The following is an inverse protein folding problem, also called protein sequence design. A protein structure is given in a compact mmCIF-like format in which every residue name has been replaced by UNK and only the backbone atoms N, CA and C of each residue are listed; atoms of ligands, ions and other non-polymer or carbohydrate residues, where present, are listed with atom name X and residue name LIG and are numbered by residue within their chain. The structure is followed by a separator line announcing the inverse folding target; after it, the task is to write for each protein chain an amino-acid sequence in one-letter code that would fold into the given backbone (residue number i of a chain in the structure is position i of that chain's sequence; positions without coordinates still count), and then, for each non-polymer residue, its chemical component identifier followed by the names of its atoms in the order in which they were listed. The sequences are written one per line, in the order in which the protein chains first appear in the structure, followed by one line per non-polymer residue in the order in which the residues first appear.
data_IF_771253471652
#
_entry.id   IF_771253471652
#
_cell.length_a   1.000
_cell.length_b   1.000
_cell.length_c   1.000
_cell.angle_alpha   90.00
_cell.angle_beta   90.00
_cell.angle_gamma   90.00
#
_symmetry.space_group_name_H-M   'P 1'
#
loop_
_entity.id
_entity.type
_entity.pdbx_description
1 polymer ?
#
# COMPACT_ATOMS: atom_id res chain seq x y z
N UNK A 1 -54.19 -1.06 -38.10
CA UNK A 1 -53.83 -1.88 -37.71
C UNK A 1 -52.04 -2.02 -37.27
N UNK A 2 -51.48 -1.38 -38.64
CA UNK A 2 -49.98 -1.63 -38.91
C UNK A 2 -49.09 -0.61 -37.91
N UNK A 3 -50.03 0.69 -37.76
CA UNK A 3 -49.10 1.30 -36.33
C UNK A 3 -49.50 0.42 -35.06
N UNK A 4 -50.39 -0.06 -34.90
CA UNK A 4 -50.53 -0.48 -33.71
C UNK A 4 -49.44 -1.88 -33.31
N UNK A 5 -49.45 -2.60 -34.65
CA UNK A 5 -48.97 -3.35 -34.79
C UNK A 5 -46.97 -3.06 -34.68
N UNK A 6 -46.94 -2.08 -34.89
CA UNK A 6 -45.58 -1.55 -35.32
C UNK A 6 -45.37 -1.11 -33.49
N UNK A 7 -46.21 -0.02 -32.76
CA UNK A 7 -46.08 0.32 -31.79
C UNK A 7 -45.83 -0.36 -30.62
N UNK A 8 -46.32 -1.65 -31.13
CA UNK A 8 -46.59 -2.98 -30.50
C UNK A 8 -44.83 -3.63 -30.09
N UNK A 9 -44.62 -3.72 -31.35
CA UNK A 9 -43.16 -4.36 -31.78
C UNK A 9 -42.32 -3.65 -31.23
N UNK A 10 -42.14 -1.92 -31.28
CA UNK A 10 -41.26 -0.85 -30.79
C UNK A 10 -41.36 -1.30 -28.91
N UNK A 11 -42.25 -1.34 -28.57
CA UNK A 11 -42.30 -1.50 -27.12
C UNK A 11 -42.20 -3.01 -26.82
N UNK A 12 -42.46 -3.35 -26.80
CA UNK A 12 -41.28 -4.90 -27.03
C UNK A 12 -40.02 -4.78 -26.90
N UNK A 13 -39.34 -4.34 -27.97
CA UNK A 13 -38.33 -3.75 -28.17
C UNK A 13 -37.70 -2.70 -26.85
N UNK A 14 -38.28 -1.57 -26.68
CA UNK A 14 -37.73 -0.58 -25.82
C UNK A 14 -37.82 -1.19 -24.17
N UNK A 15 -38.91 -2.18 -23.60
CA UNK A 15 -38.83 -2.83 -22.47
C UNK A 15 -37.54 -3.76 -22.42
N UNK A 16 -37.36 -4.38 -23.33
CA UNK A 16 -36.31 -5.38 -23.38
C UNK A 16 -34.85 -4.70 -23.52
N UNK A 17 -34.80 -3.36 -24.25
CA UNK A 17 -33.45 -2.78 -23.59
C UNK A 17 -33.34 -1.91 -22.53
N UNK A 18 -34.74 -1.56 -22.02
CA UNK A 18 -34.53 -0.93 -20.43
C UNK A 18 -34.41 -1.96 -19.64
N UNK A 19 -35.00 -3.29 -19.56
CA UNK A 19 -34.40 -3.92 -18.68
C UNK A 19 -33.11 -4.95 -18.26
N UNK A 20 -32.13 -4.35 -19.59
CA UNK A 20 -30.76 -4.72 -19.85
C UNK A 20 -30.28 -3.62 -19.28
N UNK A 21 -30.42 -2.56 -19.57
CA UNK A 21 -29.80 -1.37 -18.90
C UNK A 21 -30.04 -1.50 -17.34
N UNK A 22 -31.06 -1.60 -16.97
CA UNK A 22 -32.00 -1.62 -16.13
C UNK A 22 -30.78 -2.93 -14.86
N UNK A 23 -30.87 -3.84 -15.44
CA UNK A 23 -29.81 -5.03 -14.82
C UNK A 23 -28.57 -4.48 -15.00
N UNK A 24 -27.61 -3.56 -15.16
CA UNK A 24 -26.51 -3.19 -15.38
C UNK A 24 -26.30 -2.08 -14.41
N UNK A 25 -27.13 -1.25 -14.24
CA UNK A 25 -27.14 -0.49 -13.69
C UNK A 25 -26.62 -1.25 -12.20
N UNK A 26 -28.07 -2.12 -12.31
CA UNK A 26 -28.20 -2.51 -10.50
C UNK A 26 -26.83 -3.41 -10.11
N UNK A 27 -26.76 -4.14 -11.14
CA UNK A 27 -24.59 -4.52 -11.28
C UNK A 27 -23.64 -3.36 -10.64
N UNK A 28 -23.82 -2.88 -11.46
CA UNK A 28 -22.74 -1.71 -10.70
C UNK A 28 -22.98 -0.70 -9.56
N UNK A 29 -24.47 -0.20 -9.38
CA UNK A 29 -24.78 0.05 -7.55
C UNK A 29 -24.60 -0.78 -6.90
N UNK A 30 -25.19 -2.15 -6.97
CA UNK A 30 -24.32 -3.39 -6.14
C UNK A 30 -22.71 -3.24 -5.61
N UNK A 31 -21.87 -3.44 -6.94
CA UNK A 31 -20.48 -2.94 -6.91
C UNK A 31 -19.96 -1.92 -6.30
N UNK A 32 -20.43 -0.91 -6.45
CA UNK A 32 -20.47 0.01 -5.97
C UNK A 32 -20.45 -0.01 -3.89
N UNK A 33 -21.49 -0.09 -3.71
CA UNK A 33 -22.22 -0.35 -2.51
C UNK A 33 -21.01 -1.59 -1.92
N UNK A 34 -20.66 -2.68 -2.32
CA UNK A 34 -19.73 -4.09 -1.84
C UNK A 34 -18.01 -2.99 -1.52
N UNK A 35 -18.05 -2.28 -2.92
CA UNK A 35 -16.73 -1.73 -2.42
C UNK A 35 -16.54 -0.52 -1.50
N UNK A 36 -17.42 0.86 -1.49
CA UNK A 36 -17.47 1.39 -0.23
C UNK A 36 -17.58 0.97 1.29
N UNK A 37 -18.30 -0.73 1.22
CA UNK A 37 -18.82 -1.02 2.69
C UNK A 37 -17.40 -1.80 2.85
N UNK A 38 -16.80 -2.38 1.77
CA UNK A 38 -15.40 -3.38 2.27
C UNK A 38 -14.60 -1.94 2.61
N UNK A 39 -14.44 -0.76 2.03
CA UNK A 39 -13.41 0.32 2.20
C UNK A 39 -13.29 1.07 3.82
N UNK A 40 -15.14 1.10 4.13
CA UNK A 40 -15.15 1.67 5.15
C UNK A 40 -14.61 0.62 6.31
N UNK A 41 -15.22 -0.32 6.26
CA UNK A 41 -14.74 -1.39 6.80
C UNK A 41 -13.45 -2.04 7.50
N UNK A 42 -12.25 -1.81 5.77
CA UNK A 42 -11.08 -1.86 6.58
C UNK A 42 -10.20 -0.05 7.24
N UNK A 43 -11.11 0.54 7.22
CA UNK A 43 -10.68 1.83 7.68
C UNK A 43 -11.07 2.18 9.20
N UNK A 44 -12.15 1.36 9.08
CA UNK A 44 -12.30 1.14 10.79
C UNK A 44 -11.64 0.50 11.42
N UNK A 45 -11.28 -1.02 10.74
CA UNK A 45 -10.65 -1.64 11.13
C UNK A 45 -8.89 -1.54 11.63
N UNK A 46 -8.29 -1.07 10.53
CA UNK A 46 -7.26 0.04 10.88
C UNK A 46 -7.02 1.12 11.93
N UNK A 47 -8.11 1.81 12.21
CA UNK A 47 -8.50 2.80 13.03
C UNK A 47 -8.72 2.65 14.35
N UNK A 48 -9.23 1.33 14.76
CA UNK A 48 -9.57 0.30 16.02
C UNK A 48 -8.40 0.53 16.72
N UNK A 49 -8.02 1.05 18.13
CA UNK A 49 -6.83 0.70 18.79
C UNK A 49 -5.84 -0.47 19.19
N UNK A 50 -6.22 -1.32 18.38
CA UNK A 50 -5.76 -2.96 19.28
C UNK A 50 -4.69 -3.29 17.70
N UNK A 51 -3.66 -2.84 17.68
CA UNK A 51 -2.26 -3.59 17.11
C UNK A 51 -2.39 -4.11 15.98
N UNK A 52 -2.79 -3.83 14.64
CA UNK A 52 -3.31 -4.00 13.71
C UNK A 52 -1.09 -3.64 13.17
N UNK A 53 -0.73 -5.13 12.72
CA UNK A 53 0.20 -4.67 11.78
C UNK A 53 0.26 -3.85 10.80
N UNK A 54 -0.74 -3.33 9.91
CA UNK A 54 -1.04 -2.49 9.26
C UNK A 54 -0.96 -0.61 10.03
N UNK A 55 -1.53 -0.51 11.04
CA UNK A 55 -1.64 0.68 11.97
C UNK A 55 0.45 0.61 12.48
N UNK A 56 0.90 -0.92 12.56
CA UNK A 56 2.10 -0.59 12.64
C UNK A 56 3.44 -0.20 11.72
N UNK A 57 3.03 -1.05 10.69
CA UNK A 57 3.96 -0.48 9.05
C UNK A 57 3.66 1.20 9.13
N UNK A 58 2.14 1.30 9.34
CA UNK A 58 1.90 2.88 8.83
C UNK A 58 2.80 3.95 9.62
N UNK A 59 2.71 3.68 11.65
CA UNK A 59 3.94 4.13 12.16
C UNK A 59 5.31 4.05 11.95
N UNK A 60 5.53 3.36 11.23
CA UNK A 60 6.98 3.65 10.38
C UNK A 60 6.85 4.14 9.31
N UNK A 61 5.87 4.15 8.74
CA UNK A 61 6.15 5.42 7.51
C UNK A 61 5.96 7.00 7.80
N UNK A 62 4.85 7.27 9.16
CA UNK A 62 4.92 8.55 10.08
C UNK A 62 6.28 8.88 10.25
N UNK A 63 7.02 7.72 10.67
CA UNK A 63 8.35 8.31 11.62
C UNK A 63 9.71 8.69 10.70
N UNK A 64 9.23 8.26 9.50
CA UNK A 64 10.62 8.06 7.86
C UNK A 64 9.67 9.66 7.41
N UNK A 65 9.07 9.81 7.91
CA UNK A 65 8.59 11.33 7.13
C UNK A 65 8.91 12.28 7.92
N UNK A 66 9.34 12.38 9.25
CA UNK A 66 9.33 13.34 10.38
C UNK A 66 10.75 13.32 10.57
N UNK A 67 11.42 14.53 11.00
CA UNK A 67 12.69 14.84 11.04
C UNK A 67 13.42 14.06 12.45
N UNK A 68 13.50 13.13 12.49
CA UNK A 68 13.77 11.64 13.36
C UNK A 68 15.44 12.22 13.81
N UNK A 69 15.47 12.19 15.41
CA UNK A 69 16.88 12.48 16.39
C UNK A 69 17.24 11.39 16.10
N UNK A 70 18.36 11.27 17.06
CA UNK A 70 19.11 9.74 17.31
C UNK A 70 18.48 8.92 17.82
N UNK A 71 17.59 9.33 18.72
CA UNK A 71 16.59 8.73 20.39
C UNK A 71 15.41 8.19 19.15
N UNK A 72 14.82 8.90 18.07
CA UNK A 72 13.93 8.63 17.75
C UNK A 72 13.89 7.17 16.41
N UNK A 73 15.64 7.30 15.75
CA UNK A 73 16.13 6.35 15.15
C UNK A 73 16.24 5.21 15.56
N UNK A 74 16.12 5.22 17.20
CA UNK A 74 16.66 4.17 17.75
C UNK A 74 15.24 3.45 18.29
N UNK A 75 14.41 4.39 18.53
CA UNK A 75 12.39 3.89 18.61
C UNK A 75 12.41 3.07 17.55
N UNK A 76 12.81 3.24 16.17
CA UNK A 76 11.97 2.66 14.86
C UNK A 76 13.16 1.41 14.78
N UNK A 77 14.52 1.37 15.32
CA UNK A 77 14.49 0.39 15.26
C UNK A 77 14.45 -0.78 16.60
N UNK A 78 14.35 -0.45 17.53
CA UNK A 78 13.52 -1.09 18.54
C UNK A 78 12.11 -1.66 18.02
N UNK A 79 11.69 -1.00 17.57
CA UNK A 79 10.12 -1.72 16.59
C UNK A 79 10.19 -2.43 15.90
N UNK A 80 11.73 -2.18 14.99
CA UNK A 80 11.67 -2.91 13.56
C UNK A 80 12.13 -4.33 14.36
N UNK A 81 12.69 -4.24 15.24
CA UNK A 81 13.55 -5.62 15.97
C UNK A 81 12.24 -6.43 16.87
N UNK A 82 11.12 -5.54 17.39
CA UNK A 82 9.86 -6.24 17.98
C UNK A 82 9.02 -6.54 17.01
N UNK A 83 9.07 -6.23 15.39
CA UNK A 83 8.54 -6.68 14.29
C UNK A 83 9.59 -8.09 14.40
N UNK A 84 8.57 -9.11 14.62
CA UNK A 84 9.17 -10.77 14.35
C UNK A 84 10.02 -10.37 13.65
N UNK A 85 11.66 -11.12 14.27
CA UNK A 85 13.10 -10.91 12.93
C UNK A 85 13.03 -11.92 11.68
N UNK A 86 11.82 -11.80 11.08
CA UNK A 86 11.44 -12.14 9.79
C UNK A 86 10.07 -11.79 9.71
N UNK A 87 9.53 -11.16 8.47
CA UNK A 87 8.24 -11.17 8.52
C UNK A 87 7.56 -12.72 8.16
N UNK A 88 7.39 -12.85 9.12
CA UNK A 88 6.93 -14.52 9.22
C UNK A 88 5.47 -14.87 8.51
N UNK A 89 5.05 -15.97 8.39
CA UNK A 89 4.06 -16.78 7.83
C UNK A 89 2.70 -16.29 8.64
N UNK A 90 3.05 -15.83 10.02
CA UNK A 90 1.72 -14.88 11.28
C UNK A 90 1.86 -13.98 10.53
N UNK A 91 2.89 -12.86 10.80
CA UNK A 91 2.52 -11.35 10.45
C UNK A 91 2.01 -11.45 8.57
N UNK A 92 2.50 -12.32 7.93
CA UNK A 92 1.97 -12.52 6.45
C UNK A 92 0.75 -12.70 6.67
N UNK A 93 -0.13 -13.84 7.63
CA UNK A 93 -1.53 -14.46 7.48
C UNK A 93 -2.24 -13.04 8.16
N UNK A 94 -2.06 -12.09 9.32
CA UNK A 94 -2.61 -11.80 9.19
C UNK A 94 -2.86 -10.48 8.59
N UNK A 95 -1.84 -10.07 7.85
CA UNK A 95 -1.83 -8.91 6.90
C UNK A 95 -2.92 -9.10 5.56
N UNK A 96 -2.95 -10.52 5.46
CA UNK A 96 -3.69 -11.38 4.44
C UNK A 96 -4.72 -11.14 4.70
N UNK A 97 -5.55 -11.62 6.12
CA UNK A 97 -6.74 -11.29 6.57
C UNK A 97 -7.22 -10.19 6.68
N UNK A 98 -6.23 -8.52 6.86
CA UNK A 98 -6.70 -7.33 6.92
C UNK A 98 -7.17 -7.06 5.21
N UNK A 99 -6.50 -7.65 4.62
CA UNK A 99 -6.06 -6.80 3.34
C UNK A 99 -7.44 -7.53 2.16
N UNK A 100 -7.42 -8.85 2.58
CA UNK A 100 -8.64 -9.82 1.70
C UNK A 100 -9.64 -9.12 1.39
N UNK A 101 -10.12 -8.30 2.21
CA UNK A 101 -11.46 -7.61 1.48
C UNK A 101 -11.41 -6.81 0.76
N UNK A 102 -10.18 -5.95 0.55
CA UNK A 102 -9.60 -5.06 -0.35
C UNK A 102 -9.46 -5.81 -1.72
N UNK A 103 -8.57 -6.93 -1.50
CA UNK A 103 -8.18 -7.32 -2.68
C UNK A 103 -9.67 -8.47 -3.43
N UNK A 104 -10.56 -8.18 -2.46
CA UNK A 104 -11.78 -9.36 -3.29
C UNK A 104 -12.86 -7.90 -3.85
N UNK A 105 -12.62 -6.76 -3.05
CA UNK A 105 -13.88 -5.91 -3.18
C UNK A 105 -13.66 -4.43 -4.27
N UNK A 106 -12.42 -4.34 -4.05
CA UNK A 106 -11.61 -3.23 -4.56
C UNK A 106 -11.57 -2.94 -6.27
N UNK A 107 -11.26 -1.59 -6.10
CA UNK A 107 -11.17 -1.24 -7.91
C UNK A 107 -9.91 -2.49 -8.07
N UNK A 108 -9.38 -2.32 -9.63
CA UNK A 108 -8.14 -2.08 -10.32
C UNK A 108 -7.05 -2.33 -9.36
N UNK A 109 -7.08 -0.89 -9.54
CA UNK A 109 -5.84 -0.18 -8.80
C UNK A 109 -5.36 -0.46 -6.94
N UNK A 110 -6.95 -0.61 -6.24
CA UNK A 110 -6.61 -0.87 -4.84
C UNK A 110 -6.44 -2.14 -4.76
N UNK A 111 -6.34 -3.20 -5.92
CA UNK A 111 -6.64 -4.79 -5.81
C UNK A 111 -4.43 -4.75 -6.42
N UNK A 112 -4.35 -3.63 -7.20
CA UNK A 112 -2.55 -3.89 -7.39
C UNK A 112 -1.55 -3.31 -6.24
N UNK A 113 -2.15 -1.93 -5.59
CA UNK A 113 -1.38 -1.58 -4.30
C UNK A 113 -1.15 -2.53 -3.60
N UNK A 114 -2.49 -3.14 -3.05
CA UNK A 114 -2.59 -4.57 -2.38
C UNK A 114 -1.66 -5.78 -2.81
N UNK A 115 -1.73 -6.14 -3.79
CA UNK A 115 -0.59 -7.27 -4.41
C UNK A 115 0.70 -7.11 -3.72
N UNK A 116 1.28 -5.90 -4.80
CA UNK A 116 2.49 -4.90 -4.64
C UNK A 116 3.12 -4.22 -3.36
N UNK A 117 2.23 -4.40 -2.61
CA UNK A 117 2.31 -4.25 -1.06
C UNK A 117 2.46 -5.69 -0.65
N UNK A 118 2.01 -6.65 -0.79
CA UNK A 118 2.93 -8.42 -0.31
C UNK A 118 3.99 -8.70 -1.19
N UNK A 119 4.27 -7.89 -2.38
CA UNK A 119 5.61 -8.05 -3.60
C UNK A 119 6.33 -8.04 -2.44
N UNK A 120 6.65 -6.82 -1.79
CA UNK A 120 7.06 -5.75 -1.19
C UNK A 120 7.99 -6.89 -0.21
N UNK A 121 6.68 -7.20 1.04
CA UNK A 121 6.87 -7.83 1.78
C UNK A 121 7.60 -8.76 1.79
N UNK A 122 7.59 -9.63 0.79
CA UNK A 122 8.07 -10.69 0.30
C UNK A 122 9.08 -10.56 -0.73
N UNK A 123 10.20 -9.46 -0.46
CA UNK A 123 11.27 -9.35 -1.37
C UNK A 123 11.32 -9.61 -2.40
N UNK A 124 10.31 -9.81 -3.18
CA UNK A 124 9.80 -9.50 -4.58
C UNK A 124 9.41 -8.45 -5.34
N UNK A 125 10.19 -7.14 -5.40
CA UNK A 125 10.29 -6.10 -5.72
C UNK A 125 10.07 -6.06 -7.19
N UNK A 126 10.61 -7.14 -8.17
CA UNK A 126 11.19 -7.31 -9.16
C UNK A 126 9.60 -7.33 -10.33
N UNK A 127 8.74 -7.86 -9.56
CA UNK A 127 7.26 -8.10 -10.33
C UNK A 127 6.47 -6.45 -10.24
N UNK A 128 7.18 -5.54 -9.80
CA UNK A 128 6.87 -4.06 -9.32
C UNK A 128 6.98 -3.08 -10.21
N UNK A 129 6.12 -3.02 -10.95
CA UNK A 129 6.08 -1.64 -11.91
C UNK A 129 5.88 -0.13 -11.56
N UNK A 130 6.96 0.07 -10.21
CA UNK A 130 7.37 1.31 -9.59
C UNK A 130 6.81 2.79 -10.29
N UNK A 131 6.90 2.66 -12.04
CA UNK A 131 6.71 4.02 -12.55
C UNK A 131 5.26 4.34 -12.84
N UNK A 132 4.10 3.33 -12.24
CA UNK A 132 2.49 3.53 -11.92
C UNK A 132 2.28 4.35 -10.83
N UNK A 133 3.22 4.82 -9.84
CA UNK A 133 3.14 4.87 -8.64
C UNK A 133 3.53 6.71 -8.35
N UNK A 134 2.97 7.24 -7.26
CA UNK A 134 3.18 8.51 -7.52
C UNK A 134 5.10 8.66 -7.21
N UNK A 135 5.21 10.02 -7.51
CA UNK A 135 6.63 10.23 -7.42
C UNK A 135 7.87 9.99 -6.13
N UNK A 136 6.80 9.89 -4.91
CA UNK A 136 7.30 9.76 -3.43
C UNK A 136 7.49 8.19 -3.45
N UNK A 137 6.78 7.53 -3.57
CA UNK A 137 6.99 5.65 -3.83
C UNK A 137 8.49 5.32 -4.91
N UNK A 138 7.83 5.91 -6.20
CA UNK A 138 9.24 5.72 -7.38
C UNK A 138 10.68 6.39 -6.47
N UNK A 139 10.54 7.78 -5.90
CA UNK A 139 11.94 8.09 -5.65
C UNK A 139 12.32 7.04 -4.32
N UNK A 140 11.21 6.31 -3.11
CA UNK A 140 11.79 5.59 -2.32
C UNK A 140 12.48 4.48 -3.06
N UNK A 141 11.78 3.64 -3.93
CA UNK A 141 12.32 2.74 -4.62
C UNK A 141 13.90 3.25 -5.66
N UNK A 142 13.66 4.04 -6.30
CA UNK A 142 15.07 4.37 -7.03
C UNK A 142 16.35 4.44 -6.46
N UNK A 143 15.81 5.27 -4.87
CA UNK A 143 17.08 5.48 -4.11
C UNK A 143 17.69 4.33 -3.68
N UNK A 144 16.98 3.05 -3.28
CA UNK A 144 17.43 2.03 -2.68
C UNK A 144 17.78 0.96 -3.61
N UNK A 145 17.60 1.16 -4.85
CA UNK A 145 17.90 0.17 -6.03
C UNK A 145 18.41 1.26 -7.41
N UNK A 146 19.40 1.87 -7.35
CA UNK A 146 19.85 2.64 -7.78
C UNK A 146 20.25 2.11 -9.44
N UNK A 147 20.05 0.81 -9.70
CA UNK A 147 20.50 0.17 -11.14
C UNK A 147 20.06 -1.10 -10.93
N UNK A 148 19.06 -1.45 -11.89
CA UNK A 148 18.14 -3.21 -12.27
C UNK A 148 19.44 -3.70 -12.88
N UNK A 149 20.09 -3.57 -13.46
CA UNK A 149 20.98 -4.10 -14.24
C UNK A 149 22.39 -3.97 -13.84
N UNK A 150 22.70 -3.75 -12.70
CA UNK A 150 24.30 -4.47 -12.25
C UNK A 150 24.25 -5.09 -10.28
N UNK A 151 25.12 -5.90 -10.72
CA UNK A 151 25.15 -6.16 -8.90
C UNK A 151 25.54 -5.32 -8.12
N UNK A 152 24.33 -5.65 -6.83
CA UNK A 152 24.38 -4.48 -6.01
C UNK A 152 25.32 -4.50 -5.71
N UNK A 153 25.69 -2.63 -5.77
CA UNK A 153 26.78 -2.36 -5.33
C UNK A 153 26.27 -1.98 -4.01
N UNK A 154 27.09 -2.81 -3.04
CA UNK A 154 27.09 -2.99 -1.64
C UNK A 154 27.04 -1.57 -1.18
N UNK A 155 25.63 -1.37 -1.17
CA UNK A 155 25.74 0.27 -0.07
C UNK A 155 26.72 0.08 0.77
N UNK A 156 27.81 0.57 0.34
CA UNK A 156 28.84 0.75 1.45
C UNK A 156 28.42 0.47 2.83
N UNK A 157 29.17 -0.09 3.75
CA UNK A 157 29.25 -0.02 5.23
C UNK A 157 29.13 0.93 5.83
N UNK A 158 28.39 2.33 5.42
CA UNK A 158 28.37 3.63 6.16
C UNK A 158 27.23 3.91 6.36
N UNK A 159 26.69 3.31 7.51
CA UNK A 159 25.93 3.65 8.60
C UNK A 159 24.01 3.89 8.41
N UNK A 160 23.30 2.88 9.21
CA UNK A 160 21.98 3.27 9.60
C UNK A 160 22.03 4.49 9.51
N UNK A 161 22.35 5.66 10.32
CA UNK A 161 22.08 6.85 10.11
C UNK A 161 22.57 7.28 8.58
N UNK A 162 23.31 7.15 7.58
CA UNK A 162 23.19 7.87 6.57
C UNK A 162 21.93 7.09 5.72
N UNK A 163 21.64 5.69 5.95
CA UNK A 163 19.83 5.10 5.56
C UNK A 163 19.00 5.85 5.97
N UNK A 164 18.49 5.70 7.49
CA UNK A 164 17.34 6.99 8.24
C UNK A 164 17.92 8.55 7.84
N UNK A 165 18.81 9.10 7.83
CA UNK A 165 18.82 10.45 7.45
C UNK A 165 18.69 10.81 6.10
N UNK A 166 18.62 9.94 5.32
CA UNK A 166 18.62 9.74 3.92
C UNK A 166 16.92 9.74 3.38
N UNK A 167 16.48 8.55 4.35
CA UNK A 167 14.99 8.41 4.22
C UNK A 167 14.12 9.71 4.38
N UNK A 168 14.53 9.95 5.85
CA UNK A 168 14.06 11.39 6.60
C UNK A 168 14.59 12.93 5.95
N UNK A 169 15.09 12.87 4.81
CA UNK A 169 15.82 14.06 4.70
C UNK A 169 16.49 14.97 5.42
N UNK A 170 17.22 14.44 6.53
CA UNK A 170 17.99 14.58 7.24
C UNK A 170 19.54 15.08 7.03
N UNK A 171 20.22 16.00 7.41
CA UNK A 171 21.65 16.53 7.19
C UNK A 171 22.51 15.91 7.84
N UNK A 172 23.36 14.54 7.87
CA UNK A 172 24.47 13.48 8.35
C UNK A 172 25.17 14.75 9.44
N UNK A 173 24.86 15.08 10.45
CA UNK A 173 25.91 15.45 11.29
C UNK A 173 27.19 14.43 11.36
N UNK A 174 28.17 14.86 11.66
CA UNK A 174 29.56 14.49 11.65
C UNK A 174 30.17 14.53 12.71
N UNK A 175 29.25 14.21 13.91
CA UNK A 175 29.52 13.66 15.32
C UNK A 175 29.56 12.14 15.77
N UNK A 176 31.36 12.24 15.74
CA UNK A 176 31.57 10.92 16.17
C UNK A 176 30.58 10.03 17.13
N UNK A 177 29.71 9.27 16.71
CA UNK A 177 28.72 8.26 17.95
C UNK A 177 28.88 6.97 17.13
N UNK A 178 29.17 6.32 18.63
CA UNK A 178 29.25 5.19 19.10
C UNK A 178 28.41 3.90 18.43
N UNK A 179 29.31 3.03 17.42
CA UNK A 179 28.56 1.92 16.52
C UNK A 179 27.11 1.37 17.40
N UNK A 180 25.86 1.71 16.39
CA UNK A 180 24.62 1.43 16.77
C UNK A 180 24.79 -0.24 16.17
N UNK A 181 24.01 -0.98 17.24
CA UNK A 181 24.42 -2.25 17.07
C UNK A 181 22.94 -2.49 15.96
N UNK A 182 23.26 -2.99 15.00
CA UNK A 182 22.26 -2.49 14.00
C UNK A 182 20.83 -4.25 14.18
N UNK A 183 20.05 -3.81 14.40
CA UNK A 183 18.87 -5.23 15.01
C UNK A 183 18.26 -6.12 13.76
N UNK A 184 17.94 -4.73 12.82
CA UNK A 184 17.57 -5.62 11.59
C UNK A 184 18.34 -4.98 10.31
N UNK A 185 18.31 -6.09 9.32
CA UNK A 185 18.91 -5.69 8.02
C UNK A 185 18.61 -4.73 7.22
N UNK A 186 19.84 -4.24 5.95
CA UNK A 186 19.25 -3.12 5.20
C UNK A 186 18.11 -3.42 4.21
N UNK A 187 17.99 -5.01 3.86
CA UNK A 187 16.96 -5.34 3.16
C UNK A 187 15.66 -5.51 3.59
N UNK A 188 15.65 -5.70 5.50
CA UNK A 188 13.97 -5.73 5.93
C UNK A 188 13.95 -3.98 5.74
N UNK A 189 14.68 -3.33 6.72
CA UNK A 189 14.52 -2.11 6.57
C UNK A 189 13.77 -1.34 4.94
N UNK A 190 14.14 -1.49 4.37
CA UNK A 190 14.07 -0.92 3.15
C UNK A 190 12.49 -1.47 2.67
N UNK A 191 12.53 -2.93 2.73
CA UNK A 191 10.87 -3.11 2.23
C UNK A 191 9.80 -2.94 3.13
N UNK A 192 10.14 -2.66 4.56
CA UNK A 192 8.66 -1.91 5.29
C UNK A 192 9.10 -0.71 5.13
N UNK A 193 9.85 0.11 5.12
CA UNK A 193 9.56 1.54 4.36
C UNK A 193 9.01 1.68 3.38
N UNK A 194 9.15 0.95 2.22
CA UNK A 194 8.62 0.54 0.86
C UNK A 194 7.04 0.07 1.14
N UNK A 195 6.92 -0.61 2.01
CA UNK A 195 5.33 -1.47 2.49
C UNK A 195 4.60 -0.07 2.79
N UNK A 196 5.30 0.68 3.94
CA UNK A 196 4.73 1.95 4.44
C UNK A 196 4.20 3.14 3.29
N UNK A 197 4.99 3.37 2.14
CA UNK A 197 5.22 3.92 1.02
C UNK A 197 3.47 3.55 0.18
N UNK A 198 3.61 2.01 0.18
CA UNK A 198 2.69 2.17 -0.96
C UNK A 198 1.29 2.09 0.52
N UNK A 199 1.35 1.49 1.49
CA UNK A 199 0.26 1.83 2.06
C UNK A 199 -0.57 3.37 2.06
N UNK A 200 0.41 4.70 2.27
CA UNK A 200 0.00 5.65 2.27
C UNK A 200 -0.36 5.79 0.98
N UNK A 201 0.14 5.28 -0.34
CA UNK A 201 -0.71 5.46 -1.76
C UNK A 201 -2.10 4.87 -1.56
N UNK A 202 -2.26 3.79 -0.93
CA UNK A 202 -3.52 2.82 -0.48
C UNK A 202 -4.58 3.31 0.12
N UNK A 203 -4.09 4.07 1.15
CA UNK A 203 -5.42 4.90 1.95
C UNK A 203 -5.53 6.00 1.11
N UNK A 204 -4.68 7.00 0.28
CA UNK A 204 -4.83 7.98 -0.74
C UNK A 204 -5.98 7.55 -1.71
N UNK A 205 -5.89 6.34 -2.27
CA UNK A 205 -6.51 5.53 -3.77
C UNK A 205 -7.80 5.84 -2.93
N UNK A 206 -8.20 4.71 -2.05
CA UNK A 206 -9.49 4.55 -1.08
C UNK A 206 -10.04 5.98 -0.70
N UNK A 207 -9.22 7.09 0.29
CA UNK A 207 -10.43 8.00 -0.10
C UNK A 207 -10.32 8.79 -1.10
N UNK A 208 -9.89 8.47 -2.22
CA UNK A 208 -10.28 9.31 -3.77
C UNK A 208 -10.86 8.99 -4.48
N UNK A 209 -11.33 7.29 -4.13
CA UNK A 209 -12.32 6.49 -4.32
C UNK A 209 -13.26 6.89 -3.98
N UNK A 210 -13.62 6.84 -2.61
CA UNK A 210 -14.90 7.60 -1.52
C UNK A 210 -14.92 9.25 -1.83
N UNK A 211 -14.43 9.98 -2.34
CA UNK A 211 -14.92 11.12 -2.52
C UNK A 211 -14.99 11.07 -4.44
N UNK A 212 -15.41 10.03 -4.93
CA UNK A 212 -15.83 10.19 -6.15
C UNK A 212 -16.97 9.41 -6.32
N UNK A 213 -17.95 8.91 -5.44
CA UNK A 213 -18.57 7.95 -5.33
C UNK A 213 -19.86 8.78 -4.60
#
# INVERSE_FOLDING_TARGET
MLTAFLSGLFAVIGIYFTSIFQEDQIKLSKRIDIRTTSYLAFLKKINSENSSVVAKIQYVGLLVNQSITDGEIQEVEDFLADLPSQINTEILVDLNQEFNLLRISGSTQVRKIVDDLFYVLLKRIDHIDFSNYSPEVEKTYITFHPYPNHISPKMLSADAKEFLAFVVGLPVSNKESSYIDLKVSDDERFSIVLAAKLLEELLLTIRNELESL
#
